data_IF_374650718351
#
_entry.id   IF_374650718351
#
_cell.length_a   1.000
_cell.length_b   1.000
_cell.length_c   1.000
_cell.angle_alpha   90.00
_cell.angle_beta   90.00
_cell.angle_gamma   90.00
#
_symmetry.space_group_name_H-M   'P 1'
#
loop_
_entity.id
_entity.type
_entity.pdbx_description
1 polymer ?
#
# COMPACT_ATOMS: atom_id res chain seq x y z
N UNK A 1 15.01 45.32 -68.61
CA UNK A 1 15.68 45.39 -67.45
C UNK A 1 15.58 45.52 -66.30
N UNK A 2 15.93 44.49 -65.33
CA UNK A 2 15.79 44.63 -63.72
C UNK A 2 14.41 44.37 -63.06
N UNK A 3 14.32 43.29 -62.79
CA UNK A 3 13.91 41.80 -61.69
C UNK A 3 14.09 42.92 -60.34
N UNK A 4 12.99 42.41 -59.08
CA UNK A 4 13.01 42.24 -57.87
C UNK A 4 12.18 43.22 -57.02
N UNK A 5 11.17 42.87 -56.21
CA UNK A 5 11.43 41.34 -55.03
C UNK A 5 10.48 42.14 -53.87
N UNK A 6 9.04 41.64 -53.50
CA UNK A 6 8.85 41.35 -52.32
C UNK A 6 7.03 40.79 -51.72
N UNK A 7 7.23 39.59 -52.39
CA UNK A 7 6.53 38.97 -51.28
C UNK A 7 7.47 38.29 -50.14
N UNK A 8 7.27 38.61 -49.00
CA UNK A 8 7.52 37.98 -47.84
C UNK A 8 6.74 38.74 -46.77
N UNK A 9 5.49 38.64 -46.64
CA UNK A 9 4.71 38.33 -45.46
C UNK A 9 3.97 37.80 -45.18
N UNK A 10 3.84 36.14 -45.54
CA UNK A 10 2.72 35.39 -45.63
C UNK A 10 3.33 33.87 -44.73
N UNK A 11 4.78 33.83 -43.95
CA UNK A 11 5.31 33.20 -43.55
C UNK A 11 5.47 33.18 -41.67
N UNK A 12 6.32 33.89 -41.69
CA UNK A 12 5.87 34.47 -40.45
C UNK A 12 4.79 34.07 -39.26
N UNK A 13 3.99 34.67 -39.87
CA UNK A 13 2.43 35.01 -39.25
C UNK A 13 1.63 33.58 -38.65
N UNK A 14 2.57 32.56 -39.66
CA UNK A 14 1.77 31.27 -40.03
C UNK A 14 2.58 30.02 -38.58
N UNK A 15 3.72 30.38 -39.02
CA UNK A 15 4.70 29.84 -37.80
C UNK A 15 4.18 30.60 -36.68
N UNK A 16 4.09 31.87 -36.18
CA UNK A 16 3.70 32.41 -34.58
C UNK A 16 2.08 31.56 -34.33
N UNK A 17 1.06 31.58 -35.18
CA UNK A 17 0.21 30.78 -35.27
C UNK A 17 0.55 29.74 -34.59
N UNK A 18 0.94 28.92 -35.45
CA UNK A 18 1.09 27.49 -34.99
C UNK A 18 2.08 26.93 -33.73
N UNK A 19 3.06 27.89 -33.62
CA UNK A 19 3.85 27.56 -32.24
C UNK A 19 3.08 28.21 -31.17
N UNK A 20 1.67 28.78 -30.91
CA UNK A 20 0.78 28.63 -29.93
C UNK A 20 -0.05 28.26 -29.75
N UNK A 21 -0.42 27.38 -30.95
CA UNK A 21 -1.36 26.53 -30.59
C UNK A 21 -0.84 25.10 -29.94
N UNK A 22 1.25 25.02 -30.68
CA UNK A 22 1.16 23.85 -29.72
C UNK A 22 1.41 24.18 -28.68
N UNK A 23 1.77 25.22 -28.05
CA UNK A 23 2.09 25.70 -26.54
C UNK A 23 1.01 25.88 -26.02
N UNK A 24 -0.32 25.74 -26.49
CA UNK A 24 -1.91 25.47 -25.57
C UNK A 24 -2.13 24.23 -25.55
N UNK A 25 -1.70 23.62 -26.78
CA UNK A 25 -2.19 21.69 -26.53
C UNK A 25 -0.84 21.20 -25.44
N UNK A 26 -0.25 21.68 -25.41
CA UNK A 26 1.19 21.24 -24.32
C UNK A 26 0.42 21.84 -22.70
N UNK A 27 -0.04 22.21 -23.02
CA UNK A 27 -0.60 23.24 -21.37
C UNK A 27 -1.58 22.19 -20.82
N UNK A 28 -2.21 21.61 -21.98
CA UNK A 28 -3.64 20.89 -21.49
C UNK A 28 -3.20 19.25 -21.78
N UNK A 29 -2.12 19.07 -21.78
CA UNK A 29 -1.44 17.57 -21.55
C UNK A 29 -1.00 17.51 -20.28
N UNK A 30 -0.30 18.91 -19.77
CA UNK A 30 0.47 18.29 -19.03
C UNK A 30 -0.06 18.60 -17.10
N UNK A 31 -1.63 18.35 -17.10
CA UNK A 31 -2.77 18.03 -15.99
C UNK A 31 -2.83 16.84 -15.75
N UNK A 32 -3.04 16.09 -17.21
CA UNK A 32 -3.19 14.45 -16.64
C UNK A 32 -1.79 13.67 -16.27
N UNK A 33 -0.75 14.59 -16.14
CA UNK A 33 0.33 13.60 -15.57
C UNK A 33 0.55 13.57 -13.84
N UNK A 34 -0.46 12.48 -13.59
CA UNK A 34 -0.39 11.88 -11.99
C UNK A 34 -0.30 12.72 -11.01
N UNK A 35 -1.51 13.51 -10.98
CA UNK A 35 -2.28 14.06 -9.57
C UNK A 35 -2.22 12.46 -8.89
N UNK A 36 -0.84 12.33 -7.57
CA UNK A 36 -1.17 11.34 -6.83
C UNK A 36 -1.69 12.47 -5.88
N UNK A 37 -2.89 11.68 -5.39
CA UNK A 37 -3.85 12.44 -4.63
C UNK A 37 -3.02 12.15 -3.13
N UNK A 38 -2.51 12.81 -2.57
CA UNK A 38 -2.06 13.05 -1.26
C UNK A 38 -2.44 11.90 -0.04
N UNK A 39 -2.45 10.76 -0.71
CA UNK A 39 -3.77 9.58 -0.07
C UNK A 39 -3.63 9.83 1.62
N UNK A 40 -4.74 10.48 1.88
CA UNK A 40 -4.73 10.87 3.44
C UNK A 40 -4.57 9.54 3.90
N UNK A 41 -2.99 9.57 4.98
CA UNK A 41 -2.84 8.51 5.96
C UNK A 41 -3.88 8.19 6.83
N UNK A 42 -4.25 7.04 7.18
CA UNK A 42 -5.21 6.74 8.30
C UNK A 42 -4.81 6.29 9.79
N UNK A 43 -5.55 7.15 10.58
CA UNK A 43 -4.73 6.55 11.73
C UNK A 43 -5.11 4.75 12.27
N UNK A 44 -4.68 4.39 13.21
CA UNK A 44 -5.32 2.98 13.38
C UNK A 44 -6.52 3.04 13.94
N UNK A 45 -7.45 1.76 13.65
CA UNK A 45 -9.05 1.87 13.59
C UNK A 45 -9.88 2.51 12.86
N UNK A 46 -9.02 3.46 12.27
CA UNK A 46 -9.76 4.08 11.05
C UNK A 46 -10.10 3.11 9.73
N UNK A 47 -11.24 3.70 8.76
CA UNK A 47 -11.47 2.36 8.20
C UNK A 47 -11.68 3.32 6.74
N UNK A 48 -11.14 2.63 5.57
CA UNK A 48 -10.46 2.57 4.91
C UNK A 48 -11.65 2.26 3.66
N UNK A 49 -12.66 3.13 3.14
CA UNK A 49 -13.41 2.07 1.82
C UNK A 49 -13.01 2.68 0.51
N UNK A 50 -12.79 1.54 -0.21
CA UNK A 50 -12.18 1.31 -1.51
C UNK A 50 -13.46 1.64 -2.75
N UNK A 51 -13.02 1.99 -3.75
CA UNK A 51 -14.71 2.06 -4.51
C UNK A 51 -15.23 1.03 -5.33
N UNK A 52 -15.19 -0.14 -4.66
CA UNK A 52 -15.34 -1.52 -5.08
C UNK A 52 -16.27 -1.72 -3.48
N UNK A 53 -16.36 -0.66 -2.52
CA UNK A 53 -16.98 -0.80 -0.98
C UNK A 53 -16.43 -1.80 -0.04
N UNK A 54 -15.19 -2.07 -0.68
CA UNK A 54 -14.43 -3.04 0.27
C UNK A 54 -14.10 -1.74 1.60
N UNK A 55 -14.60 -2.19 2.74
CA UNK A 55 -14.05 -1.56 4.15
C UNK A 55 -12.90 -2.21 4.50
N UNK A 56 -11.62 -2.09 4.86
CA UNK A 56 -10.76 -1.88 5.42
C UNK A 56 -10.27 -1.46 6.38
N UNK A 57 -9.89 -2.13 8.04
CA UNK A 57 -9.22 -1.51 8.98
C UNK A 57 -7.94 -2.11 9.26
N UNK A 58 -7.05 -1.42 9.74
CA UNK A 58 -5.71 -1.84 10.78
C UNK A 58 -6.25 -1.13 12.34
N UNK A 59 -6.78 -2.51 12.76
CA UNK A 59 -7.04 -2.38 14.09
C UNK A 59 -6.29 -2.06 15.09
N UNK A 60 -5.48 -2.67 15.26
CA UNK A 60 -4.33 -2.32 16.39
C UNK A 60 -3.11 -3.24 16.29
N UNK A 61 -1.97 -3.66 17.01
CA UNK A 61 -0.62 -3.98 17.00
C UNK A 61 -0.55 -4.27 17.76
N UNK A 62 0.60 -5.28 18.64
CA UNK A 62 0.94 -6.05 19.51
C UNK A 62 2.69 -6.54 18.87
N UNK A 63 3.61 -6.56 20.41
CA UNK A 63 4.87 -6.98 19.85
C UNK A 63 4.62 -8.23 20.62
N UNK A 64 5.45 -9.31 20.57
CA UNK A 64 5.92 -10.46 20.83
C UNK A 64 7.17 -11.02 20.51
N UNK A 65 8.32 -11.48 22.18
CA UNK A 65 9.44 -11.63 21.74
C UNK A 65 9.94 -13.01 21.34
N UNK A 66 8.90 -13.55 20.70
CA UNK A 66 9.04 -14.59 19.44
C UNK A 66 7.95 -15.87 19.16
N UNK A 67 7.90 -16.85 18.77
CA UNK A 67 6.96 -17.83 18.32
C UNK A 67 7.89 -19.18 18.05
N UNK A 68 6.65 -20.34 18.56
CA UNK A 68 7.94 -21.46 18.64
C UNK A 68 7.11 -22.42 17.13
N UNK A 69 8.17 -22.57 15.80
CA UNK A 69 7.87 -23.34 15.13
C UNK A 69 7.87 -25.17 15.43
N UNK A 70 6.37 -25.40 14.77
CA UNK A 70 6.54 -27.28 14.77
C UNK A 70 7.18 -28.08 13.83
N UNK A 71 7.72 -27.90 12.66
CA UNK A 71 7.61 -28.41 11.66
C UNK A 71 9.66 -27.90 11.14
N UNK A 72 10.36 -26.76 11.41
CA UNK A 72 11.76 -26.96 11.22
C UNK A 72 12.37 -25.70 12.11
N UNK A 73 13.56 -25.90 12.54
CA UNK A 73 14.18 -25.31 13.56
C UNK A 73 15.01 -24.10 12.71
N UNK A 74 14.23 -22.96 12.42
CA UNK A 74 14.53 -21.89 11.67
C UNK A 74 15.26 -21.03 13.08
N UNK A 75 16.33 -20.60 13.36
CA UNK A 75 16.94 -19.69 13.92
C UNK A 75 16.41 -18.11 13.59
N UNK A 76 15.42 -18.27 15.07
CA UNK A 76 15.23 -16.43 14.72
C UNK A 76 16.46 -15.92 14.82
N UNK A 77 16.90 -14.66 14.03
CA UNK A 77 18.02 -13.44 14.16
C UNK A 77 17.69 -13.30 15.01
N UNK A 78 19.18 -13.30 16.30
CA UNK A 78 19.60 -12.73 17.13
C UNK A 78 18.42 -10.88 17.06
N UNK A 79 18.28 -10.43 18.11
CA UNK A 79 17.90 -8.80 18.17
C UNK A 79 16.68 -8.74 17.40
N UNK A 80 15.43 -9.86 16.92
CA UNK A 80 14.12 -9.78 16.41
C UNK A 80 13.22 -10.32 17.70
N UNK A 81 12.29 -9.63 17.46
CA UNK A 81 10.90 -9.36 17.68
C UNK A 81 9.65 -9.70 16.69
N UNK A 82 8.29 -10.12 17.15
CA UNK A 82 7.25 -10.09 15.98
C UNK A 82 6.47 -8.70 16.33
N UNK A 83 6.25 -8.43 15.31
CA UNK A 83 5.04 -7.26 14.90
C UNK A 83 3.95 -7.91 14.65
N UNK A 84 2.71 -8.09 15.20
CA UNK A 84 1.56 -8.69 15.25
C UNK A 84 0.56 -7.49 14.49
N UNK A 85 -0.40 -7.36 13.83
CA UNK A 85 -1.45 -6.65 13.10
C UNK A 85 -2.60 -7.21 13.14
N UNK A 86 -3.47 -6.97 13.91
CA UNK A 86 -4.83 -7.33 13.31
C UNK A 86 -6.01 -6.41 12.21
N UNK A 87 -5.62 -7.38 11.46
CA UNK A 87 -6.70 -6.73 10.32
C UNK A 87 -8.19 -7.21 9.79
N UNK A 88 -8.88 -6.05 9.50
CA UNK A 88 -10.05 -6.44 9.22
C UNK A 88 -10.56 -6.18 7.80
N UNK A 89 -11.44 -6.36 6.58
CA UNK A 89 -11.97 -6.23 5.65
C UNK A 89 -13.33 -6.81 5.14
N UNK A 90 -14.32 -6.18 5.41
CA UNK A 90 -15.26 -6.66 4.85
C UNK A 90 -15.81 -6.00 3.66
N UNK A 91 -17.13 -6.97 2.80
CA UNK A 91 -17.95 -6.33 1.81
C UNK A 91 -18.81 -5.36 1.96
N UNK A 92 -18.96 -4.02 1.58
CA UNK A 92 -20.06 -3.39 1.99
C UNK A 92 -20.74 -3.08 0.89
N UNK A 93 -20.47 -3.75 -0.01
CA UNK A 93 -20.90 -3.55 -1.77
C UNK A 93 -22.43 -4.56 -1.73
N UNK A 94 -22.90 -4.20 -3.28
CA UNK A 94 -24.20 -4.76 -3.60
C UNK A 94 -23.79 -6.58 -4.30
N UNK A 95 -21.99 -6.69 -4.78
CA UNK A 95 -21.89 -7.82 -5.18
C UNK A 95 -20.99 -8.67 -4.56
N UNK A 96 -20.71 -9.78 -5.04
CA UNK A 96 -19.31 -10.75 -4.71
C UNK A 96 -18.47 -9.97 -5.02
N UNK A 97 -17.52 -9.81 -4.26
CA UNK A 97 -15.85 -8.78 -4.27
C UNK A 97 -15.00 -9.48 -3.85
N UNK A 98 -13.47 -9.03 -4.02
CA UNK A 98 -12.69 -10.09 -3.48
C UNK A 98 -12.09 -9.06 -2.48
N UNK A 99 -11.36 -9.57 -1.05
CA UNK A 99 -11.12 -9.43 -0.21
C UNK A 99 -9.96 -9.08 -0.28
N UNK A 100 -8.93 -8.51 0.34
CA UNK A 100 -7.41 -8.51 0.49
C UNK A 100 -6.86 -9.91 1.01
N UNK A 101 -5.67 -10.70 0.66
CA UNK A 101 -5.19 -11.08 1.15
C UNK A 101 -4.73 -11.07 2.29
N UNK A 102 -3.78 -12.26 3.26
CA UNK A 102 -2.31 -11.63 4.07
C UNK A 102 -1.33 -11.30 3.44
N UNK A 103 -1.01 -11.23 1.68
CA UNK A 103 -0.24 -11.23 1.45
C UNK A 103 -0.55 -9.34 1.01
N UNK A 104 -1.55 -8.80 1.10
CA UNK A 104 -1.98 -7.44 0.36
C UNK A 104 -1.78 -6.29 1.74
N UNK A 105 -1.44 -7.04 2.99
CA UNK A 105 -1.43 -6.37 3.86
C UNK A 105 -0.13 -6.05 4.10
N UNK A 106 0.94 -5.38 3.69
CA UNK A 106 1.98 -4.73 3.47
C UNK A 106 2.88 -3.86 4.73
N UNK A 107 3.60 -4.04 5.84
CA UNK A 107 4.78 -3.37 6.32
C UNK A 107 5.80 -2.29 5.59
N UNK A 108 5.32 -1.31 5.45
CA UNK A 108 6.45 0.19 5.10
C UNK A 108 6.81 0.50 6.37
N UNK A 109 8.52 0.59 6.38
CA UNK A 109 9.26 1.06 7.27
C UNK A 109 10.34 2.11 7.10
N UNK A 110 10.07 3.21 6.98
CA UNK A 110 11.21 4.14 6.95
C UNK A 110 13.04 4.04 6.94
N UNK A 111 12.99 3.47 8.15
CA UNK A 111 14.22 2.61 9.14
C UNK A 111 14.83 2.01 8.53
N UNK A 112 14.41 1.25 7.03
CA UNK A 112 14.88 0.15 6.28
C UNK A 112 15.91 0.83 5.54
N UNK A 113 16.07 2.15 5.41
CA UNK A 113 17.19 2.71 4.31
C UNK A 113 18.76 2.08 4.86
N UNK A 114 18.70 1.78 6.10
CA UNK A 114 19.98 1.29 6.94
C UNK A 114 20.06 -0.28 6.85
N UNK A 115 18.88 -0.93 6.41
CA UNK A 115 18.87 -2.50 6.29
C UNK A 115 17.73 -2.93 5.68
N UNK A 116 17.82 -3.42 4.19
CA UNK A 116 16.33 -3.27 3.57
C UNK A 116 16.38 -4.46 3.43
N UNK A 117 17.42 -5.48 4.15
CA UNK A 117 16.63 -7.22 3.86
C UNK A 117 16.26 -7.31 4.60
N UNK A 118 15.74 -7.10 5.67
CA UNK A 118 14.64 -7.20 7.24
C UNK A 118 13.47 -6.78 6.88
N UNK A 119 12.48 -5.81 6.06
CA UNK A 119 11.84 -5.71 5.74
C UNK A 119 10.55 -6.72 5.42
N UNK A 120 11.17 -7.81 4.80
CA UNK A 120 10.05 -8.40 3.93
C UNK A 120 10.25 -10.09 4.37
N UNK A 121 10.37 -10.48 5.76
CA UNK A 121 10.07 -11.64 6.18
C UNK A 121 8.50 -11.74 6.85
N UNK A 122 8.04 -12.30 5.65
CA UNK A 122 6.58 -12.77 6.25
C UNK A 122 7.27 -14.46 6.32
N UNK A 123 7.80 -14.96 7.36
CA UNK A 123 7.97 -15.88 7.50
C UNK A 123 6.74 -17.05 7.49
N UNK A 124 6.99 -18.20 7.43
CA UNK A 124 5.48 -19.18 7.92
C UNK A 124 5.39 -19.47 9.41
N UNK A 125 4.80 -19.08 10.01
CA UNK A 125 4.49 -18.68 11.77
C UNK A 125 3.37 -20.29 11.53
N UNK A 126 4.37 -21.26 12.30
CA UNK A 126 3.68 -22.40 12.93
C UNK A 126 3.94 -22.38 13.93
N UNK A 127 2.67 -22.22 14.88
CA UNK A 127 2.28 -22.13 16.36
C UNK A 127 2.67 -23.89 17.30
N UNK A 128 3.36 -23.66 17.85
CA UNK A 128 2.63 -25.15 19.00
C UNK A 128 1.60 -24.70 19.16
N UNK A 129 1.07 -25.62 19.64
CA UNK A 129 -0.73 -26.34 19.86
C UNK A 129 -1.61 -25.46 20.69
N UNK A 130 -1.17 -25.13 21.46
CA UNK A 130 -1.54 -23.89 22.94
C UNK A 130 -1.83 -23.29 22.12
N UNK A 131 -1.10 -22.33 21.38
CA UNK A 131 -1.40 -20.81 21.34
C UNK A 131 -2.26 -20.87 20.20
N UNK A 132 -2.47 -21.56 19.41
CA UNK A 132 -2.83 -22.01 18.21
C UNK A 132 -4.75 -21.66 17.90
N UNK A 133 -4.94 -21.44 19.75
CA UNK A 133 -6.55 -21.21 19.93
C UNK A 133 -6.88 -19.64 20.02
N UNK A 134 -5.63 -19.31 20.65
CA UNK A 134 -5.63 -17.42 21.00
C UNK A 134 -5.79 -16.64 19.38
N UNK A 135 -4.98 -16.71 18.46
CA UNK A 135 -4.29 -16.22 17.28
C UNK A 135 -5.49 -16.71 15.84
N UNK A 136 -5.98 -16.18 15.46
CA UNK A 136 -7.33 -16.47 14.57
C UNK A 136 -6.43 -15.56 13.49
N UNK A 137 -5.88 -16.46 12.56
CA UNK A 137 -4.94 -15.75 11.18
C UNK A 137 -6.22 -15.01 10.58
N UNK A 138 -5.63 -13.61 9.70
CA UNK A 138 -6.53 -13.31 8.84
C UNK A 138 -6.57 -14.34 7.34
N UNK A 139 -7.47 -14.59 7.28
CA UNK A 139 -7.98 -15.39 5.95
C UNK A 139 -8.47 -14.40 4.87
N UNK A 140 -8.08 -14.39 4.21
CA UNK A 140 -8.24 -12.98 3.11
C UNK A 140 -7.95 -13.47 2.05
N UNK A 141 -8.35 -13.07 0.59
CA UNK A 141 -7.98 -13.32 -0.95
C UNK A 141 -8.79 -13.83 -1.51
N UNK A 142 -10.10 -14.61 -0.89
CA UNK A 142 -11.16 -15.17 -1.53
C UNK A 142 -12.31 -14.03 -2.08
N UNK A 143 -12.85 -14.48 -2.67
CA UNK A 143 -14.46 -13.56 -3.04
C UNK A 143 -14.87 -13.99 -2.15
N UNK A 144 -15.90 -12.80 -1.56
CA UNK A 144 -17.12 -12.98 -0.18
C UNK A 144 -18.26 -12.34 -0.81
N UNK A 145 -19.66 -12.97 -0.24
CA UNK A 145 -20.64 -11.99 -0.64
C UNK A 145 -20.50 -10.77 0.16
N UNK A 146 -21.87 -10.01 -0.23
CA UNK A 146 -22.25 -8.90 0.42
C UNK A 146 -22.22 -8.97 2.01
N UNK A 147 -21.96 -8.24 2.94
CA UNK A 147 -22.16 -7.76 4.03
C UNK A 147 -21.04 -8.89 4.79
N UNK A 148 -20.16 -9.93 4.35
CA UNK A 148 -19.13 -10.79 5.21
C UNK A 148 -17.88 -9.86 5.19
N UNK A 149 -18.04 -10.22 6.42
CA UNK A 149 -16.59 -9.40 7.25
C UNK A 149 -15.62 -10.72 7.36
N UNK A 150 -14.31 -10.41 7.17
CA UNK A 150 -12.86 -10.83 8.04
C UNK A 150 -12.39 -10.30 8.59
N UNK A 151 -11.35 -11.41 9.87
CA UNK A 151 -10.65 -10.10 11.22
C UNK A 151 -9.89 -11.48 11.21
N UNK A 152 -8.69 -10.76 11.60
CA UNK A 152 -7.43 -11.70 11.78
C UNK A 152 -5.90 -11.15 11.96
N UNK A 153 -5.28 -11.79 12.59
CA UNK A 153 -3.83 -11.00 12.24
C UNK A 153 -2.93 -11.76 11.30
N UNK A 154 -1.89 -10.68 11.11
CA UNK A 154 -1.04 -10.97 10.44
C UNK A 154 0.06 -10.82 11.14
N UNK A 155 1.81 -10.95 10.72
CA UNK A 155 2.62 -10.76 11.26
C UNK A 155 3.89 -10.59 10.73
N UNK A 156 5.13 -9.91 11.68
CA UNK A 156 5.99 -9.27 10.65
C UNK A 156 7.45 -9.74 11.83
N UNK A 157 8.26 -10.26 11.17
CA UNK A 157 9.49 -10.31 11.52
C UNK A 157 10.07 -8.50 11.85
N UNK A 158 10.60 -8.24 12.77
CA UNK A 158 10.78 -7.05 12.92
C UNK A 158 11.91 -6.97 14.04
N UNK A 159 13.02 -5.80 13.47
CA UNK A 159 14.38 -5.80 14.96
C UNK A 159 13.59 -5.03 15.92
N UNK A 160 14.36 -5.60 17.27
CA UNK A 160 14.05 -5.76 18.33
C UNK A 160 13.56 -3.82 19.37
N UNK A 161 14.33 -3.15 18.67
CA UNK A 161 14.78 -1.34 18.37
C UNK A 161 13.49 -0.78 17.22
N UNK A 162 13.02 -2.01 16.73
CA UNK A 162 11.54 -1.42 15.59
C UNK A 162 10.97 0.03 16.86
N UNK A 163 10.63 1.03 15.66
CA UNK A 163 9.58 2.31 16.11
C UNK A 163 8.25 2.39 15.30
N UNK A 164 7.02 2.20 15.70
CA UNK A 164 6.43 2.00 14.96
C UNK A 164 5.80 3.26 14.99
N UNK A 165 6.22 4.63 15.54
CA UNK A 165 6.24 6.09 14.37
C UNK A 165 6.76 5.93 13.12
N UNK A 166 7.72 5.12 13.28
CA UNK A 166 8.39 4.98 11.51
C UNK A 166 7.47 4.33 10.25
N UNK A 167 6.26 3.62 10.99
CA UNK A 167 6.30 2.27 10.12
C UNK A 167 4.59 2.67 10.08
N UNK A 168 4.60 2.06 8.76
CA UNK A 168 2.82 2.29 7.75
C UNK A 168 2.53 0.72 7.71
N UNK A 169 1.27 0.21 7.81
CA UNK A 169 0.87 -0.65 7.00
C UNK A 169 -0.36 -0.05 5.73
N UNK A 170 0.18 -0.74 4.46
CA UNK A 170 -0.65 -0.23 3.39
C UNK A 170 -1.27 -1.77 2.78
N UNK A 171 -2.35 -1.10 2.16
CA UNK A 171 -3.48 -2.22 1.47
C UNK A 171 -3.84 -1.50 0.26
N UNK A 172 -3.47 -2.37 -0.66
CA UNK A 172 -4.38 -1.61 -1.87
C UNK A 172 -4.03 0.04 -2.59
N UNK A 173 -3.30 0.24 -2.05
CA UNK A 173 -2.82 1.78 -2.09
C UNK A 173 -3.40 2.47 -0.26
N UNK A 174 -4.31 1.99 0.12
CA UNK A 174 -4.75 2.97 0.87
C UNK A 174 -3.11 2.73 2.71
N UNK A 175 -3.45 3.54 3.54
CA UNK A 175 -1.98 3.82 4.35
C UNK A 175 -2.48 3.79 5.61
N UNK A 176 -2.31 3.11 6.43
CA UNK A 176 -2.72 3.64 8.10
C UNK A 176 -1.50 3.82 8.85
N UNK A 177 -0.92 5.08 9.79
CA UNK A 177 -0.11 4.59 10.31
C UNK A 177 0.05 4.23 11.40
N UNK A 178 1.20 3.27 11.93
CA UNK A 178 1.19 2.93 13.09
C UNK A 178 1.84 4.36 14.23
N UNK A 179 1.20 4.10 15.64
CA UNK A 179 1.72 4.99 16.60
C UNK A 179 2.58 4.30 17.48
#
# INVERSE_FOLDING_TARGET
MNKRNNEKSSSAAFFVCMFLVCLFLLSCLSESAFSVKQQKELPLGEEGITEKDISLRVIEYKFTDGYYTNMYSVAFPKDSKLLWIKFAAANRGKLKEKIPGYSDVILRYEGDEKNPDWSMYRNNVFFDGERREEIKWYEGGELVSPNVSREGWVYYTVHKDFDTKEAKISVWGMIWRLE
#
